data_IF_696652273121
#
_entry.id   IF_696652273121
#
_cell.length_a   1.000
_cell.length_b   1.000
_cell.length_c   1.000
_cell.angle_alpha   90.00
_cell.angle_beta   90.00
_cell.angle_gamma   90.00
#
_symmetry.space_group_name_H-M   'P 1'
#
loop_
_entity.id
_entity.type
_entity.pdbx_description
1 polymer ?
#
# COMPACT_ATOMS: atom_id res chain seq x y z
N UNK A 1 -12.89 -1.68 -16.33
CA UNK A 1 -12.29 -1.62 -15.17
C UNK A 1 -10.76 -0.86 -15.31
N UNK A 2 -10.72 0.22 -14.64
CA UNK A 2 -9.90 1.45 -14.62
C UNK A 2 -9.02 1.00 -13.44
N UNK A 3 -8.02 0.94 -14.02
CA UNK A 3 -6.90 0.21 -12.82
C UNK A 3 -6.33 1.15 -11.82
N UNK A 4 -5.82 0.63 -10.60
CA UNK A 4 -4.97 1.98 -9.84
C UNK A 4 -3.82 2.07 -10.77
N UNK A 5 -3.64 2.96 -11.69
CA UNK A 5 -2.13 3.65 -12.02
C UNK A 5 -1.47 4.12 -10.77
N UNK A 6 -0.26 3.82 -10.36
CA UNK A 6 0.81 3.93 -9.56
C UNK A 6 0.07 3.95 -8.03
N UNK A 7 -0.40 2.65 -7.62
CA UNK A 7 -0.89 2.51 -6.40
C UNK A 7 0.41 1.56 -5.65
N UNK A 8 1.29 1.07 -6.39
CA UNK A 8 2.82 0.27 -5.75
C UNK A 8 3.13 0.72 -4.68
N UNK A 9 2.83 1.71 -4.30
CA UNK A 9 3.38 2.45 -2.96
C UNK A 9 2.97 1.89 -2.05
N UNK A 10 1.72 2.52 -2.19
CA UNK A 10 0.76 1.57 -0.84
C UNK A 10 0.03 0.57 -0.76
N UNK A 11 0.63 -0.65 -1.59
CA UNK A 11 0.12 -2.20 -1.93
C UNK A 11 2.03 -2.56 -1.14
N UNK A 12 3.06 -2.25 -1.61
CA UNK A 12 4.48 -2.34 -0.72
C UNK A 12 4.56 -1.65 0.91
N UNK A 13 3.37 -1.04 0.95
CA UNK A 13 3.25 -0.41 2.41
C UNK A 13 2.66 -1.22 3.01
N UNK A 14 1.56 -2.00 2.68
CA UNK A 14 0.44 -2.45 2.76
C UNK A 14 1.01 -3.91 2.96
N UNK A 15 1.88 -4.77 2.26
CA UNK A 15 2.67 -5.76 2.59
C UNK A 15 3.83 -5.42 3.69
N UNK A 16 4.74 -4.56 3.70
CA UNK A 16 5.56 -4.82 4.52
C UNK A 16 5.11 -4.51 6.11
N UNK A 17 4.10 -3.76 5.90
CA UNK A 17 3.11 -3.48 7.53
C UNK A 17 2.33 -4.71 8.20
N UNK A 18 1.89 -5.69 6.54
CA UNK A 18 0.43 -6.45 7.43
C UNK A 18 1.88 -7.85 7.79
N UNK A 19 2.92 -8.07 6.96
CA UNK A 19 3.95 -9.35 7.25
C UNK A 19 4.49 -8.98 8.38
N UNK A 20 5.25 -7.87 8.89
CA UNK A 20 5.77 -7.24 10.32
C UNK A 20 5.03 -7.22 11.49
N UNK A 21 3.47 -7.68 11.51
CA UNK A 21 3.03 -7.61 12.88
C UNK A 21 3.32 -8.24 14.04
N UNK A 22 4.30 -9.24 13.95
CA UNK A 22 5.01 -10.05 15.04
C UNK A 22 6.00 -9.00 15.73
N UNK A 23 6.42 -7.75 15.54
CA UNK A 23 7.44 -7.14 15.86
C UNK A 23 6.97 -5.79 15.72
N UNK A 24 6.05 -5.08 14.74
CA UNK A 24 5.49 -3.91 14.93
C UNK A 24 3.97 -4.02 15.18
N UNK A 25 3.60 -2.85 15.95
CA UNK A 25 2.00 -2.69 15.91
C UNK A 25 1.84 -1.22 15.14
N UNK A 26 0.47 -1.01 14.24
CA UNK A 26 0.37 0.17 14.11
C UNK A 26 -0.78 0.52 14.88
N UNK A 27 -0.94 2.04 15.13
CA UNK A 27 -2.33 2.20 15.85
C UNK A 27 -3.13 2.13 15.35
N UNK A 28 -4.35 1.27 16.02
CA UNK A 28 -5.40 1.15 15.94
C UNK A 28 -6.38 1.69 14.80
N UNK A 29 -6.26 2.88 14.80
CA UNK A 29 -7.35 3.91 13.83
C UNK A 29 -6.20 4.66 12.46
N UNK A 30 -5.67 4.17 12.06
CA UNK A 30 -4.50 3.95 11.13
C UNK A 30 -4.99 3.28 9.95
N UNK A 31 -5.10 4.23 8.56
CA UNK A 31 -5.35 3.65 7.56
C UNK A 31 -5.41 2.08 7.12
N UNK A 32 -4.15 1.97 7.41
CA UNK A 32 -3.18 0.48 7.11
C UNK A 32 -3.88 -0.44 8.15
N UNK A 33 -3.77 0.00 8.96
CA UNK A 33 -4.08 -1.27 10.08
C UNK A 33 -5.50 -1.40 9.98
N UNK A 34 -6.25 -0.63 9.94
CA UNK A 34 -8.09 -0.82 9.67
C UNK A 34 -8.49 -1.61 8.54
N UNK A 35 -7.80 -1.55 7.75
CA UNK A 35 -7.77 -1.51 6.09
C UNK A 35 -7.07 -3.58 6.14
N UNK A 36 -6.11 -3.56 6.91
CA UNK A 36 -5.93 -5.42 7.03
C UNK A 36 -6.62 -6.10 8.17
N UNK A 37 -7.43 -4.94 8.88
CA UNK A 37 -8.33 -5.75 9.86
C UNK A 37 -9.48 -6.04 9.23
N UNK A 38 -10.37 -5.29 8.59
CA UNK A 38 -11.22 -5.77 7.73
C UNK A 38 -11.42 -6.40 6.55
N UNK A 39 -9.99 -6.67 6.13
CA UNK A 39 -9.47 -7.86 5.28
C UNK A 39 -8.85 -9.48 5.23
N UNK A 40 -8.82 -9.28 6.59
CA UNK A 40 -7.90 -10.25 7.26
C UNK A 40 -8.57 -11.69 6.51
N UNK A 41 -9.60 -11.54 6.60
CA UNK A 41 -10.50 -12.99 5.53
C UNK A 41 -10.56 -13.39 4.39
N UNK A 42 -10.13 -12.19 3.76
CA UNK A 42 -10.52 -12.11 2.24
C UNK A 42 -9.26 -12.48 1.45
N UNK A 43 -9.47 -12.98 0.10
CA UNK A 43 -8.64 -13.45 -0.53
C UNK A 43 -7.74 -12.37 -1.42
N UNK A 44 -6.46 -12.87 -1.97
CA UNK A 44 -5.30 -11.48 -2.81
C UNK A 44 -6.23 -10.49 -3.64
N UNK A 45 -7.63 -11.38 -3.87
CA UNK A 45 -8.46 -10.52 -5.53
C UNK A 45 -9.29 -9.94 -4.70
N UNK A 46 -10.11 -10.41 -4.02
CA UNK A 46 -11.35 -9.26 -2.72
C UNK A 46 -10.42 -8.02 -2.27
N UNK A 47 -9.52 -8.75 -1.97
CA UNK A 47 -8.26 -7.46 -1.03
C UNK A 47 -7.90 -6.30 -2.62
N UNK A 48 -7.50 -6.32 -3.39
CA UNK A 48 -7.05 -6.11 -4.58
C UNK A 48 -8.59 -5.15 -4.55
N UNK A 49 -9.78 -5.77 -4.87
CA UNK A 49 -10.88 -4.71 -5.35
C UNK A 49 -11.34 -3.99 -3.59
N UNK A 50 -10.97 -4.57 -2.76
CA UNK A 50 -11.39 -3.30 -1.59
C UNK A 50 -10.50 -2.46 -1.83
N UNK A 51 -9.24 -2.25 -2.08
CA UNK A 51 -8.71 -1.13 -2.15
C UNK A 51 -8.75 -0.35 -3.20
N UNK A 52 -8.97 -0.78 -4.30
CA UNK A 52 -9.75 0.22 -5.25
C UNK A 52 -10.92 0.88 -4.87
N UNK A 53 -11.34 0.64 -3.58
CA UNK A 53 -12.72 1.31 -3.56
C UNK A 53 -12.48 2.00 -2.01
N UNK A 54 -10.77 1.78 -1.28
CA UNK A 54 -11.12 2.56 -0.09
C UNK A 54 -10.13 4.18 0.02
N UNK A 55 -11.37 4.62 0.32
CA UNK A 55 -11.29 5.84 0.23
C UNK A 55 -10.09 6.73 1.04
N UNK A 56 -9.97 6.14 2.46
CA UNK A 56 -9.15 6.01 3.19
C UNK A 56 -7.47 6.56 2.58
N UNK A 57 -7.14 4.82 2.20
CA UNK A 57 -5.72 4.85 2.01
C UNK A 57 -5.67 5.51 0.70
N UNK A 58 -6.78 5.69 -0.39
CA UNK A 58 -6.15 6.88 -1.49
C UNK A 58 -5.93 8.24 -0.79
N UNK A 59 -6.71 8.74 0.04
CA UNK A 59 -6.29 10.18 0.13
C UNK A 59 -4.85 10.40 1.03
N UNK A 60 -4.76 8.79 2.21
CA UNK A 60 -3.24 8.77 2.68
C UNK A 60 -2.04 9.11 1.59
N UNK A 61 -2.55 8.12 0.37
CA UNK A 61 -0.96 8.31 -0.45
C UNK A 61 -1.19 9.58 -1.58
N UNK A 62 -2.19 9.81 -1.90
CA UNK A 62 -2.08 11.24 -2.66
C UNK A 62 -1.63 12.76 -1.96
N UNK A 63 -1.92 12.80 -0.28
CA UNK A 63 -1.45 13.42 0.67
C UNK A 63 0.07 12.78 0.66
N UNK A 64 0.38 12.02 0.84
CA UNK A 64 2.06 11.74 0.89
C UNK A 64 2.73 12.01 -0.94
N UNK A 65 2.23 11.75 -1.69
CA UNK A 65 2.18 12.09 -2.96
C UNK A 65 2.67 13.58 -3.36
N UNK A 66 2.01 14.19 -2.93
CA UNK A 66 1.97 15.73 -3.06
C UNK A 66 2.34 16.65 -1.68
N UNK A 67 2.63 15.73 -0.53
CA UNK A 67 3.58 16.62 0.32
C UNK A 67 4.54 18.00 0.08
N UNK A 68 4.54 18.69 0.54
CA UNK A 68 5.42 19.79 -0.04
C UNK A 68 6.95 19.57 1.00
N UNK A 69 6.80 18.19 2.35
CA UNK A 69 8.21 18.39 2.89
C UNK A 69 8.88 16.97 1.91
N UNK A 70 8.69 16.58 0.48
CA UNK A 70 9.16 15.84 -0.11
C UNK A 70 9.70 16.35 -1.00
N UNK A 71 11.46 15.79 -1.29
CA UNK A 71 12.51 16.40 -2.17
C UNK A 71 12.23 16.93 -3.48
N UNK A 72 10.84 15.93 -4.25
CA UNK A 72 10.73 16.51 -5.65
C UNK A 72 9.36 16.29 -5.65
N UNK A 73 8.99 17.44 -6.47
CA UNK A 73 7.19 17.44 -6.94
C UNK A 73 6.82 16.66 -7.64
N UNK A 74 5.38 16.15 -6.89
CA UNK A 74 4.79 14.99 -7.59
C UNK A 74 4.35 15.19 -9.12
N UNK A 75 4.48 14.38 -10.02
CA UNK A 75 4.37 14.70 -11.60
C UNK A 75 2.74 14.46 -11.36
N UNK A 76 2.72 15.07 -12.75
CA UNK A 76 1.36 15.68 -13.35
C UNK A 76 0.79 13.41 -13.16
N UNK A 77 -0.48 13.60 -12.66
CA UNK A 77 -1.53 12.23 -13.03
C UNK A 77 -2.16 12.37 -14.05
N UNK A 78 -1.60 13.32 -15.16
CA UNK A 78 -1.91 12.43 -16.56
C UNK A 78 -0.67 13.00 -17.57
N UNK A 79 0.36 13.23 -16.50
CA UNK A 79 1.72 12.75 -17.48
C UNK A 79 2.39 11.88 -17.92
N UNK A 80 2.95 11.19 -18.70
CA UNK A 80 3.54 10.28 -19.14
C UNK A 80 3.54 9.36 -18.07
N UNK A 81 3.67 7.68 -18.55
CA UNK A 81 3.62 6.73 -18.14
C UNK A 81 4.96 6.41 -16.82
N UNK A 82 4.71 6.33 -15.18
CA UNK A 82 6.18 5.69 -14.90
C UNK A 82 6.60 4.69 -14.92
N UNK A 83 7.64 4.39 -14.89
CA UNK A 83 8.54 3.13 -15.43
C UNK A 83 9.30 2.59 -14.01
N UNK A 84 8.49 3.36 -12.92
CA UNK A 84 9.14 2.72 -11.68
C UNK A 84 8.04 1.94 -10.81
N UNK A 85 8.52 0.87 -10.28
CA UNK A 85 7.45 -0.10 -9.27
C UNK A 85 8.22 -0.18 -7.63
N UNK A 86 7.55 -0.16 -6.95
CA UNK A 86 7.95 -0.34 -5.54
C UNK A 86 7.39 -1.93 -5.14
N UNK A 87 8.16 -2.94 -4.73
CA UNK A 87 7.95 -3.88 -4.43
C UNK A 87 8.73 -4.18 -2.80
N UNK A 88 7.43 -5.03 -1.91
CA UNK A 88 8.13 -5.36 -0.58
C UNK A 88 8.64 -6.78 -0.27
N UNK A 89 10.11 -6.51 0.19
CA UNK A 89 10.33 -7.86 0.73
C UNK A 89 10.16 -7.88 2.10
N UNK A 90 10.06 -9.09 2.41
CA UNK A 90 9.37 -9.53 3.92
C UNK A 90 9.77 -10.78 4.31
N UNK A 91 9.61 -10.91 5.66
CA UNK A 91 10.34 -12.62 6.19
C UNK A 91 8.79 -13.44 6.50
N UNK A 92 9.12 -14.65 5.86
CA UNK A 92 7.77 -15.33 6.12
C UNK A 92 7.87 -16.38 7.35
N UNK A 93 6.88 -17.00 7.95
CA UNK A 93 7.07 -17.68 8.96
C UNK A 93 8.01 -18.72 9.00
N UNK A 94 8.63 -19.21 7.91
CA UNK A 94 9.92 -19.93 7.92
C UNK A 94 10.98 -19.40 7.39
N UNK A 95 11.18 -18.31 8.08
CA UNK A 95 12.43 -18.03 8.14
C UNK A 95 13.10 -17.47 6.54
N UNK A 96 12.01 -17.44 5.33
CA UNK A 96 12.48 -17.29 4.20
C UNK A 96 12.12 -15.43 3.86
N UNK A 97 13.29 -15.19 3.04
CA UNK A 97 12.53 -14.30 2.65
C UNK A 97 11.77 -13.85 1.05
N UNK A 98 10.62 -13.29 1.07
CA UNK A 98 9.63 -13.34 0.07
C UNK A 98 9.28 -12.08 -0.77
N UNK A 99 9.13 -12.10 -1.70
CA UNK A 99 9.04 -10.72 -2.42
C UNK A 99 7.47 -10.93 -2.88
N UNK A 100 6.78 -10.15 -2.22
CA UNK A 100 5.50 -9.10 -2.62
C UNK A 100 5.30 -7.73 -2.83
#
# INVERSE_FOLDING_TARGET
VIGFGNACGTVACLHATSNSRDWMSLAQDAPLERFVQLQASSTPEQRGEALLNDASLRQSSETAATSEAAQTQCPDRHGPPLDHHFAAFARSRQNRIIEL
#
